data_IF_134477316056
#
_entry.id   IF_134477316056
#
_cell.length_a   1.000
_cell.length_b   1.000
_cell.length_c   1.000
_cell.angle_alpha   90.00
_cell.angle_beta   90.00
_cell.angle_gamma   90.00
#
_symmetry.space_group_name_H-M   'P 1'
#
loop_
_entity.id
_entity.type
_entity.pdbx_description
1 polymer ?
#
# COMPACT_ATOMS: atom_id res chain seq x y z
N UNK A 1 -34.29 6.54 28.77
CA UNK A 1 -34.25 5.09 28.51
C UNK A 1 -32.85 4.97 27.66
N UNK A 2 -32.21 4.56 28.38
CA UNK A 2 -30.60 4.47 28.13
C UNK A 2 -30.31 3.38 27.14
N UNK A 3 -29.95 4.23 25.76
CA UNK A 3 -29.40 2.88 24.63
C UNK A 3 -27.91 3.41 25.41
N UNK A 4 -27.40 2.04 25.60
CA UNK A 4 -26.08 2.32 25.80
C UNK A 4 -25.67 1.82 24.47
N UNK A 5 -24.67 2.72 23.46
CA UNK A 5 -24.01 1.85 22.58
C UNK A 5 -23.38 0.62 23.36
N UNK A 6 -23.40 -0.72 23.16
CA UNK A 6 -22.32 -1.39 23.38
C UNK A 6 -20.97 -0.54 23.35
N UNK A 7 -20.01 -0.99 24.43
CA UNK A 7 -18.70 -0.80 24.01
C UNK A 7 -18.16 -1.62 23.30
N UNK A 8 -17.18 -1.46 21.68
CA UNK A 8 -16.96 -2.47 20.53
C UNK A 8 -15.86 -2.90 21.70
N UNK A 9 -15.98 -4.44 21.52
CA UNK A 9 -15.20 -5.98 22.31
C UNK A 9 -13.53 -5.20 22.45
N UNK A 10 -12.74 -5.14 23.53
CA UNK A 10 -11.84 -5.04 22.92
C UNK A 10 -10.98 -5.79 21.89
N UNK A 11 -11.41 -7.12 21.88
CA UNK A 11 -10.85 -8.13 20.72
C UNK A 11 -10.78 -7.58 19.33
N UNK A 12 -12.25 -6.35 19.18
CA UNK A 12 -12.18 -5.79 17.81
C UNK A 12 -11.27 -4.72 17.71
N UNK A 13 -10.40 -3.96 18.62
CA UNK A 13 -9.35 -3.65 18.54
C UNK A 13 -8.19 -3.72 18.15
N UNK A 14 -7.47 -5.04 18.63
CA UNK A 14 -6.85 -5.83 18.30
C UNK A 14 -6.45 -6.66 16.63
N UNK A 15 -8.01 -6.83 16.37
CA UNK A 15 -8.51 -7.28 14.49
C UNK A 15 -8.25 -6.47 13.83
N UNK A 16 -8.13 -5.19 14.07
CA UNK A 16 -7.80 -4.17 13.24
C UNK A 16 -6.28 -3.79 13.26
N UNK A 17 -5.60 -4.25 13.95
CA UNK A 17 -4.06 -3.74 14.35
C UNK A 17 -3.09 -4.64 14.20
N UNK A 18 -3.36 -5.80 13.55
CA UNK A 18 -2.15 -7.00 13.49
C UNK A 18 -2.56 -7.60 12.06
N UNK A 19 -3.60 -7.16 11.16
CA UNK A 19 -3.74 -8.03 9.82
C UNK A 19 -3.57 -6.86 8.39
N UNK A 20 -3.35 -5.80 9.07
CA UNK A 20 -3.14 -4.67 8.04
C UNK A 20 -3.09 -5.23 6.45
N UNK A 21 -4.35 -5.10 5.96
CA UNK A 21 -4.14 -5.63 4.23
C UNK A 21 -3.98 -4.53 3.51
N UNK A 22 -2.78 -4.28 2.41
CA UNK A 22 -2.67 -3.34 1.46
C UNK A 22 -3.29 -3.97 -0.18
N UNK A 23 -4.39 -3.53 -0.98
CA UNK A 23 -4.71 -3.60 -1.59
C UNK A 23 -3.82 -3.09 -2.69
N UNK A 24 -3.54 -3.46 -3.91
CA UNK A 24 -2.80 -2.82 -5.13
C UNK A 24 -3.65 -3.44 -6.41
N UNK A 25 -4.44 -2.15 -7.09
CA UNK A 25 -5.19 -1.93 -8.36
C UNK A 25 -4.21 -1.76 -9.30
N UNK A 26 -4.93 -1.75 -10.91
CA UNK A 26 -4.87 -0.45 -11.97
C UNK A 26 -6.06 -0.14 -12.06
N UNK A 27 -6.26 1.09 -11.86
CA UNK A 27 -7.42 1.96 -13.05
C UNK A 27 -7.13 3.07 -13.92
N UNK A 28 -7.75 2.90 -14.85
CA UNK A 28 -7.66 3.14 -16.00
C UNK A 28 -7.99 5.27 -16.04
N UNK A 29 -7.08 5.88 -16.04
CA UNK A 29 -6.85 7.28 -16.12
C UNK A 29 -8.00 7.97 -16.48
N UNK A 30 -9.63 8.10 -16.57
CA UNK A 30 -11.07 8.26 -16.54
C UNK A 30 -11.42 8.07 -15.30
N UNK A 31 -10.93 7.50 -14.15
CA UNK A 31 -11.48 7.60 -12.78
C UNK A 31 -10.44 8.13 -11.64
N UNK A 32 -9.69 8.76 -12.27
CA UNK A 32 -8.62 9.71 -11.30
C UNK A 32 -9.29 11.01 -10.80
N UNK A 33 -10.39 11.11 -10.33
CA UNK A 33 -10.51 11.89 -9.80
C UNK A 33 -11.75 11.06 -8.97
N UNK A 34 -11.02 10.67 -7.24
CA UNK A 34 -11.66 10.40 -5.98
C UNK A 34 -10.96 9.99 -4.98
N UNK A 35 -9.89 8.86 -5.58
CA UNK A 35 -9.30 8.89 -4.09
C UNK A 35 -8.02 9.30 -3.87
N UNK A 36 -7.63 10.19 -3.98
CA UNK A 36 -6.22 10.62 -3.81
C UNK A 36 -6.10 11.76 -2.70
N UNK A 37 -7.82 12.35 -2.70
CA UNK A 37 -7.71 13.44 -1.76
C UNK A 37 -9.14 13.33 -0.86
N UNK A 38 -9.40 11.84 -0.61
CA UNK A 38 -10.34 11.72 0.60
C UNK A 38 -9.61 11.16 1.79
N UNK A 39 -8.91 11.47 1.92
CA UNK A 39 -8.02 11.44 3.19
C UNK A 39 -8.07 11.79 4.50
N UNK A 40 -8.81 13.23 3.63
CA UNK A 40 -9.14 14.73 4.83
C UNK A 40 -10.66 15.18 5.04
N UNK A 41 -11.41 14.96 3.85
CA UNK A 41 -12.70 15.54 3.56
C UNK A 41 -13.66 14.73 3.87
N UNK A 42 -13.33 13.11 4.58
CA UNK A 42 -14.21 12.27 5.29
C UNK A 42 -14.73 12.49 6.55
N UNK A 43 -14.92 13.66 6.74
CA UNK A 43 -14.96 13.83 8.53
C UNK A 43 -16.65 14.41 8.79
N UNK A 44 -16.69 14.84 7.93
CA UNK A 44 -18.43 15.80 7.63
C UNK A 44 -19.65 15.12 7.75
N UNK A 45 -19.46 13.56 7.29
CA UNK A 45 -20.52 12.62 7.26
C UNK A 45 -20.17 11.10 7.82
N UNK A 46 -21.22 11.50 9.07
CA UNK A 46 -20.48 10.31 9.41
C UNK A 46 -20.75 8.84 9.49
N UNK A 47 -20.12 8.60 7.86
CA UNK A 47 -20.23 7.02 7.54
C UNK A 47 -18.22 6.57 7.47
N UNK A 48 -17.77 6.56 8.35
CA UNK A 48 -16.62 5.79 9.18
C UNK A 48 -16.55 4.23 8.04
N UNK A 49 -16.60 4.21 7.13
CA UNK A 49 -16.81 3.26 6.41
C UNK A 49 -14.60 2.40 6.66
N UNK A 50 -14.72 1.19 7.31
CA UNK A 50 -13.63 0.65 7.16
C UNK A 50 -12.83 0.46 5.83
N UNK A 51 -12.45 1.55 5.02
CA UNK A 51 -12.12 0.92 3.87
C UNK A 51 -10.13 0.65 3.68
N UNK A 52 -10.16 -0.53 3.25
CA UNK A 52 -9.16 -1.64 3.22
C UNK A 52 -8.03 -0.40 2.40
N UNK A 53 -6.70 0.35 2.55
CA UNK A 53 -5.96 1.05 2.37
C UNK A 53 -5.74 0.19 0.74
N UNK A 54 -6.07 0.99 -0.69
CA UNK A 54 -6.10 0.51 -1.35
C UNK A 54 -5.05 1.79 -2.82
N UNK A 55 -3.92 1.20 -2.87
CA UNK A 55 -3.31 2.01 -4.20
C UNK A 55 -3.72 1.16 -5.48
N UNK A 56 -3.96 2.61 -5.99
CA UNK A 56 -4.33 2.20 -7.86
C UNK A 56 -2.55 2.71 -8.72
N UNK A 57 -2.38 1.69 -9.55
CA UNK A 57 -1.02 2.34 -10.98
C UNK A 57 -2.04 2.64 -12.04
N UNK A 58 -1.40 3.70 -12.67
CA UNK A 58 -1.91 4.31 -14.12
C UNK A 58 -1.71 3.01 -15.14
N UNK A 59 -0.99 2.27 -15.10
CA UNK A 59 -1.14 0.58 -15.96
C UNK A 59 -0.85 -0.16 -15.35
N UNK A 60 -1.09 -1.24 -16.22
CA UNK A 60 -0.36 -2.62 -15.67
C UNK A 60 1.64 -2.63 -15.78
N UNK A 61 2.04 -1.86 -16.87
CA UNK A 61 3.29 -2.14 -17.19
C UNK A 61 4.01 -1.12 -15.70
N UNK A 62 3.60 -0.13 -15.07
CA UNK A 62 3.74 0.64 -14.08
C UNK A 62 3.79 -0.07 -12.09
N UNK A 63 2.65 -1.18 -13.19
CA UNK A 63 2.41 -1.56 -11.51
C UNK A 63 3.74 -3.02 -11.65
N UNK A 64 4.12 -3.35 -13.05
CA UNK A 64 4.93 -4.63 -13.19
C UNK A 64 6.43 -4.56 -12.75
N UNK A 65 6.31 -2.90 -13.57
CA UNK A 65 7.98 -2.55 -13.60
C UNK A 65 8.03 -2.36 -12.20
N UNK A 66 7.14 -1.91 -11.50
CA UNK A 66 7.31 -1.22 -9.55
C UNK A 66 7.23 -1.95 -8.84
N UNK A 67 6.55 -3.05 -8.66
CA UNK A 67 6.22 -4.44 -8.13
C UNK A 67 6.73 -5.85 -8.50
N UNK A 68 7.98 -5.78 -9.03
CA UNK A 68 8.69 -6.85 -9.74
C UNK A 68 8.67 -7.97 -8.95
N UNK A 69 9.39 -9.24 -9.21
CA UNK A 69 9.08 -10.34 -8.36
C UNK A 69 10.63 -9.71 -7.31
N UNK A 70 11.75 -9.17 -7.81
CA UNK A 70 12.67 -9.01 -6.53
C UNK A 70 12.32 -7.76 -5.86
N UNK A 71 11.35 -6.79 -5.84
CA UNK A 71 11.06 -6.05 -5.16
C UNK A 71 9.52 -6.36 -3.73
N UNK A 72 9.09 -7.69 -4.52
CA UNK A 72 8.07 -8.42 -3.29
C UNK A 72 9.13 -9.22 -2.62
N UNK A 73 10.37 -9.87 -3.45
CA UNK A 73 11.25 -10.27 -2.10
C UNK A 73 11.73 -9.54 -1.25
N UNK A 74 11.77 -7.72 -1.72
CA UNK A 74 12.52 -7.11 -0.97
C UNK A 74 11.51 -6.63 0.32
N UNK A 75 10.26 -6.37 -0.18
CA UNK A 75 8.95 -5.91 1.17
C UNK A 75 9.36 -6.81 2.02
N UNK A 76 8.98 -8.46 1.34
CA UNK A 76 8.93 -9.88 2.73
C UNK A 76 10.20 -9.62 3.56
N UNK A 77 11.03 -9.79 2.57
CA UNK A 77 12.16 -9.60 3.39
C UNK A 77 12.59 -8.66 4.70
N UNK A 78 11.76 -7.18 4.74
CA UNK A 78 11.63 -6.20 5.49
C UNK A 78 10.94 -6.64 6.44
N UNK A 79 9.59 -7.32 5.84
CA UNK A 79 8.84 -7.58 7.11
C UNK A 79 8.69 -8.65 7.88
N UNK A 80 9.74 -9.51 7.01
CA UNK A 80 10.04 -10.95 8.17
C UNK A 80 11.50 -10.73 9.23
N UNK A 81 12.12 -9.76 8.94
CA UNK A 81 13.65 -9.63 9.50
C UNK A 81 13.96 -8.07 9.91
N UNK A 82 12.96 -7.19 9.67
CA UNK A 82 12.75 -6.44 10.62
C UNK A 82 14.01 -5.41 10.34
N UNK A 83 14.71 -5.32 9.51
CA UNK A 83 15.82 -4.99 9.16
C UNK A 83 15.92 -3.09 10.44
N UNK A 84 17.13 -3.05 10.90
CA UNK A 84 17.23 -1.47 11.63
C UNK A 84 17.47 -0.44 10.30
N UNK A 85 17.92 -0.90 9.57
CA UNK A 85 18.65 -0.05 8.20
C UNK A 85 18.73 -0.72 6.96
N UNK A 86 18.50 0.46 5.98
CA UNK A 86 18.66 0.38 4.48
C UNK A 86 19.79 -0.74 4.32
N UNK A 87 21.27 -0.23 5.01
CA UNK A 87 21.81 -1.14 4.73
C UNK A 87 22.16 -2.49 5.62
N UNK A 88 21.38 -2.98 6.40
CA UNK A 88 20.71 -4.04 6.72
C UNK A 88 19.81 -4.75 5.52
N UNK A 89 19.07 -3.79 5.60
CA UNK A 89 17.97 -4.80 4.09
C UNK A 89 18.92 -5.35 3.15
N UNK A 90 20.08 -4.65 2.54
CA UNK A 90 20.68 -4.77 1.57
C UNK A 90 21.23 -6.35 1.71
N UNK A 91 21.95 -6.06 3.59
CA UNK A 91 22.63 -7.29 3.38
C UNK A 91 21.60 -8.47 3.30
N UNK A 92 20.89 -8.33 3.64
CA UNK A 92 20.14 -9.67 4.32
C UNK A 92 19.20 -10.21 3.31
N UNK A 93 18.92 -8.98 2.02
CA UNK A 93 18.47 -9.54 0.34
C UNK A 93 19.87 -10.06 -0.42
N UNK A 94 21.17 -9.56 0.16
CA UNK A 94 22.53 -9.72 -0.51
C UNK A 94 22.51 -9.12 -1.93
N UNK A 95 21.89 -7.53 -1.47
CA UNK A 95 22.03 -7.01 -2.78
C UNK A 95 22.67 -5.45 -2.89
N UNK A 96 23.62 -4.96 -3.72
CA UNK A 96 24.05 -3.65 -3.45
C UNK A 96 22.80 -2.51 -2.95
N UNK A 97 23.51 -1.80 -1.93
CA UNK A 97 22.90 -0.69 -1.05
C UNK A 97 22.08 0.41 -1.94
N UNK A 98 23.22 0.95 -2.80
CA UNK A 98 22.73 1.94 -3.71
C UNK A 98 21.06 1.63 -4.54
N UNK A 99 21.14 0.40 -5.17
CA UNK A 99 19.76 -0.22 -5.35
C UNK A 99 18.87 -0.34 -4.74
N UNK A 100 19.57 -0.95 -3.70
CA UNK A 100 17.89 -1.07 -2.36
C UNK A 100 17.24 0.00 -1.65
N UNK A 101 18.71 1.24 -1.54
CA UNK A 101 18.12 2.42 -1.43
C UNK A 101 16.86 3.21 -2.75
N UNK A 102 17.57 3.04 -3.54
CA UNK A 102 16.43 3.58 -5.11
C UNK A 102 14.92 2.58 -4.85
N UNK A 103 15.27 1.56 -4.46
CA UNK A 103 13.77 0.87 -4.58
C UNK A 103 13.21 1.37 -3.34
N UNK A 104 13.64 1.17 -2.25
CA UNK A 104 12.75 1.62 -0.68
C UNK A 104 12.56 2.86 -0.78
N UNK A 105 13.25 3.96 -1.56
CA UNK A 105 12.58 5.37 -2.01
C UNK A 105 11.66 5.50 -2.71
N UNK A 106 11.27 4.55 -3.98
CA UNK A 106 10.40 4.46 -4.69
C UNK A 106 9.22 3.65 -4.31
N UNK A 107 9.30 2.78 -3.07
CA UNK A 107 8.19 2.08 -1.99
C UNK A 107 7.81 3.23 -1.26
N UNK A 108 8.35 4.29 -0.53
CA UNK A 108 8.25 5.09 0.50
C UNK A 108 7.51 6.19 -0.67
N UNK A 109 7.47 6.93 -1.58
CA UNK A 109 6.44 7.26 -2.47
C UNK A 109 5.48 6.71 -2.48
N UNK A 110 5.50 5.78 -2.75
CA UNK A 110 4.11 5.14 -2.87
C UNK A 110 3.17 4.66 -1.77
N UNK A 111 3.74 4.73 -0.83
CA UNK A 111 3.11 4.69 0.85
C UNK A 111 3.03 3.79 1.19
N UNK A 112 3.74 2.43 0.48
CA UNK A 112 3.96 0.89 0.70
C UNK A 112 5.12 0.69 1.82
N UNK A 113 5.94 1.29 2.03
CA UNK A 113 6.70 1.51 3.22
C UNK A 113 6.76 2.36 3.51
N UNK A 114 7.26 3.15 5.09
CA UNK A 114 7.73 4.06 5.70
C UNK A 114 8.76 4.24 6.23
N UNK A 115 10.28 5.49 6.49
CA UNK A 115 11.25 4.69 7.32
C UNK A 115 10.98 5.35 8.66
N UNK A 116 11.14 5.02 9.66
CA UNK A 116 11.24 5.25 10.89
C UNK A 116 12.92 6.14 11.33
N UNK A 117 13.16 6.91 11.86
CA UNK A 117 14.30 7.57 12.40
C UNK A 117 14.55 6.71 13.42
N UNK A 118 15.77 5.87 13.47
CA UNK A 118 16.33 5.56 14.81
C UNK A 118 17.66 6.12 15.07
N UNK A 119 17.78 7.18 15.53
CA UNK A 119 19.05 8.43 15.87
C UNK A 119 19.43 8.86 14.21
N UNK A 120 20.51 8.12 13.81
CA UNK A 120 20.78 8.41 12.39
C UNK A 120 20.59 7.74 11.56
N UNK A 121 19.85 6.29 11.75
CA UNK A 121 19.73 5.30 10.73
C UNK A 121 17.97 5.56 10.21
N UNK A 122 17.78 5.54 8.58
CA UNK A 122 16.53 5.21 8.29
C UNK A 122 16.40 3.70 8.49
N UNK A 123 15.68 3.56 9.18
CA UNK A 123 14.71 1.80 8.98
C UNK A 123 13.52 1.88 8.50
N UNK A 124 13.59 0.80 7.29
CA UNK A 124 12.34 1.00 6.44
C UNK A 124 11.91 -0.40 7.21
N UNK A 125 9.95 0.07 7.50
CA UNK A 125 8.91 -0.59 7.58
C UNK A 125 8.12 -0.40 7.27
N UNK A 126 7.58 -2.23 7.27
CA UNK A 126 6.13 -2.42 6.46
C UNK A 126 5.00 -2.24 6.90
N UNK A 127 3.84 -1.92 6.73
CA UNK A 127 3.15 -1.55 7.73
C UNK A 127 1.92 -2.68 7.60
N UNK A 128 2.02 -3.37 6.64
CA UNK A 128 1.10 -4.24 6.23
C UNK A 128 1.32 -5.78 6.43
N UNK A 129 0.77 -7.01 6.69
CA UNK A 129 0.79 -8.19 6.33
C UNK A 129 0.59 -8.64 5.50
N UNK A 130 -0.49 -8.18 4.43
CA UNK A 130 -0.98 -8.93 3.01
C UNK A 130 -0.79 -7.78 2.32
N UNK A 131 -0.40 -8.31 1.15
CA UNK A 131 -0.14 -7.63 -0.25
C UNK A 131 -0.83 -8.26 -0.88
N UNK A 132 -2.17 -7.39 -1.54
CA UNK A 132 -2.99 -8.21 -2.51
C UNK A 132 -3.27 -7.74 -3.73
N UNK A 133 -2.45 -8.11 -4.77
CA UNK A 133 -2.83 -7.31 -5.93
C UNK A 133 -4.06 -7.95 -6.75
N UNK A 134 -5.14 -6.70 -7.19
CA UNK A 134 -6.44 -7.12 -7.43
C UNK A 134 -6.15 -6.18 -9.15
N UNK A 135 -6.32 -7.67 -10.27
CA UNK A 135 -5.94 -7.10 -11.90
C UNK A 135 -7.61 -7.15 -12.18
N UNK A 136 -8.20 -6.03 -12.12
CA UNK A 136 -9.66 -6.24 -12.88
C UNK A 136 -9.54 -6.76 -14.38
N UNK A 137 -9.90 -7.67 -14.98
CA UNK A 137 -10.39 -7.84 -16.28
C UNK A 137 -11.60 -7.79 -16.69
N UNK A 138 -11.81 -6.57 -16.74
CA UNK A 138 -13.31 -6.13 -17.35
C UNK A 138 -12.94 -5.76 -18.79
N UNK A 139 -14.32 -6.72 -19.44
CA UNK A 139 -14.37 -6.37 -20.76
C UNK A 139 -14.68 -5.27 -21.54
N UNK A 140 -15.63 -4.40 -20.48
CA UNK A 140 -16.11 -3.09 -20.95
C UNK A 140 -15.09 -1.88 -20.16
N UNK A 141 -13.80 -2.29 -19.95
CA UNK A 141 -13.08 -1.17 -20.01
C UNK A 141 -11.97 -0.92 -21.62
N UNK A 142 -12.28 -1.48 -22.41
CA UNK A 142 -11.79 -1.71 -23.51
C UNK A 142 -12.36 -0.82 -24.88
N UNK A 143 -13.53 -0.12 -24.48
CA UNK A 143 -14.50 0.25 -25.76
C UNK A 143 -14.92 1.65 -25.53
N UNK A 144 -13.96 2.51 -25.35
CA UNK A 144 -14.33 3.89 -25.29
C UNK A 144 -13.12 4.93 -26.29
N UNK A 145 -12.37 4.31 -27.16
CA UNK A 145 -11.71 4.88 -28.19
C UNK A 145 -12.06 3.99 -29.81
N UNK A 146 -13.40 3.90 -30.19
CA UNK A 146 -13.59 3.15 -31.35
C UNK A 146 -15.22 3.77 -31.24
N UNK A 147 -15.83 4.89 -31.56
CA UNK A 147 -16.55 5.82 -31.85
C UNK A 147 -16.20 7.18 -31.91
N UNK A 148 -16.37 8.06 -32.31
CA UNK A 148 -17.36 7.59 -33.81
C UNK A 148 -16.15 8.93 -34.80
N UNK A 149 -17.36 8.74 -36.15
CA UNK A 149 -16.70 8.70 -37.69
C UNK A 149 -16.32 10.51 -37.74
#
# INVERSE_FOLDING_TARGET
MNDTTPPLHPMERERLRAESTLVVTVKTSNEFHEDVTDGIEALERGDAADSTPTLSFTSYDDLLETLTPRVLELIEAIRREEPASINETARVVDRDVKNVHEELSRLAQLGIIFFEEDGQRKRPVVWFDELVINLPFDPEAGDAAAAAP
#
